data_IF_184122815669
#
_entry.id   IF_184122815669
#
_cell.length_a   1.000
_cell.length_b   1.000
_cell.length_c   1.000
_cell.angle_alpha   90.00
_cell.angle_beta   90.00
_cell.angle_gamma   90.00
#
_symmetry.space_group_name_H-M   'P 1'
#
loop_
_entity.id
_entity.type
_entity.pdbx_description
1 polymer ?
#
# COMPACT_ATOMS: atom_id res chain seq x y z
N UNK A 1 -39.99 -18.30 -46.08
CA UNK A 1 -38.82 -17.88 -45.96
C UNK A 1 -38.35 -18.93 -45.95
N UNK A 2 -36.79 -19.25 -46.67
CA UNK A 2 -35.55 -20.22 -47.18
C UNK A 2 -34.92 -20.87 -45.48
N UNK A 3 -35.44 -21.87 -45.62
CA UNK A 3 -34.70 -22.06 -43.95
C UNK A 3 -33.00 -21.98 -44.34
N UNK A 4 -32.73 -22.16 -45.53
CA UNK A 4 -31.24 -21.74 -44.71
C UNK A 4 -30.70 -20.52 -45.10
N UNK A 5 -31.59 -19.29 -45.24
CA UNK A 5 -31.63 -17.83 -45.00
C UNK A 5 -31.50 -17.79 -43.03
N UNK A 6 -32.91 -18.29 -43.10
CA UNK A 6 -33.09 -17.92 -41.25
C UNK A 6 -31.84 -18.98 -40.76
N UNK A 7 -31.32 -20.00 -41.06
CA UNK A 7 -29.74 -20.41 -40.34
C UNK A 7 -28.84 -19.75 -40.22
N UNK A 8 -28.74 -18.83 -41.62
CA UNK A 8 -27.35 -18.26 -41.98
C UNK A 8 -27.93 -16.79 -40.96
N UNK A 9 -28.93 -16.36 -40.82
CA UNK A 9 -29.06 -15.03 -39.68
C UNK A 9 -28.71 -15.62 -38.37
N UNK A 10 -29.46 -16.60 -37.88
CA UNK A 10 -29.18 -17.33 -36.39
C UNK A 10 -27.74 -17.57 -35.98
N UNK A 11 -27.04 -17.77 -37.32
CA UNK A 11 -25.31 -18.27 -36.60
C UNK A 11 -24.83 -16.79 -36.94
N UNK A 12 -25.10 -15.79 -37.58
CA UNK A 12 -24.64 -14.46 -37.56
C UNK A 12 -24.88 -13.46 -36.08
N UNK A 13 -26.09 -14.12 -35.57
CA UNK A 13 -26.20 -13.23 -34.39
C UNK A 13 -25.75 -13.93 -33.15
N UNK A 14 -25.85 -15.09 -33.37
CA UNK A 14 -25.25 -16.21 -32.74
C UNK A 14 -23.55 -15.48 -32.40
N UNK A 15 -23.17 -16.21 -33.69
CA UNK A 15 -21.52 -15.16 -33.76
C UNK A 15 -21.07 -13.90 -32.89
N UNK A 16 -22.14 -12.95 -33.06
CA UNK A 16 -22.29 -11.88 -33.19
C UNK A 16 -22.38 -11.77 -31.11
N UNK A 17 -23.09 -11.96 -30.82
CA UNK A 17 -23.44 -12.68 -29.61
C UNK A 17 -21.78 -13.25 -28.54
N UNK A 18 -21.87 -14.31 -29.36
CA UNK A 18 -20.24 -15.23 -28.82
C UNK A 18 -19.28 -13.88 -28.48
N UNK A 19 -18.89 -13.25 -29.24
CA UNK A 19 -17.90 -11.91 -29.52
C UNK A 19 -18.12 -10.47 -28.45
N UNK A 20 -19.45 -10.29 -28.14
CA UNK A 20 -19.80 -9.70 -27.36
C UNK A 20 -19.68 -10.13 -25.99
N UNK A 21 -20.15 -11.24 -25.70
CA UNK A 21 -20.03 -12.20 -24.20
C UNK A 21 -18.85 -11.86 -24.09
N UNK A 22 -17.98 -12.33 -25.10
CA UNK A 22 -15.91 -12.90 -24.54
C UNK A 22 -15.60 -11.38 -24.40
N UNK A 23 -15.74 -10.85 -25.47
CA UNK A 23 -15.26 -9.19 -24.73
C UNK A 23 -15.79 -8.89 -23.28
N UNK A 24 -16.87 -8.71 -22.97
CA UNK A 24 -17.68 -8.17 -21.66
C UNK A 24 -16.85 -9.60 -20.80
N UNK A 25 -16.64 -10.09 -20.70
CA UNK A 25 -15.98 -11.29 -19.71
C UNK A 25 -14.51 -10.66 -19.93
N UNK A 26 -13.98 -10.55 -20.61
CA UNK A 26 -11.90 -10.27 -20.81
C UNK A 26 -12.13 -8.45 -20.24
N UNK A 27 -13.20 -8.21 -20.30
CA UNK A 27 -13.20 -6.55 -19.66
C UNK A 27 -13.80 -7.04 -17.95
N UNK A 28 -14.12 -7.55 -17.70
CA UNK A 28 -14.72 -8.36 -16.41
C UNK A 28 -13.46 -8.60 -15.51
N UNK A 29 -13.10 -9.77 -16.43
CA UNK A 29 -11.73 -10.27 -15.77
C UNK A 29 -10.22 -9.39 -15.39
N UNK A 30 -10.36 -8.18 -15.94
CA UNK A 30 -9.72 -7.16 -16.35
C UNK A 30 -9.84 -6.22 -15.22
N UNK A 31 -11.27 -6.01 -14.82
CA UNK A 31 -11.50 -5.36 -13.75
C UNK A 31 -11.54 -6.22 -12.25
N UNK A 32 -11.88 -7.35 -12.42
CA UNK A 32 -11.71 -8.22 -11.32
C UNK A 32 -9.80 -8.49 -11.16
N UNK A 33 -8.91 -8.46 -11.95
CA UNK A 33 -7.85 -8.62 -11.31
C UNK A 33 -7.38 -7.54 -11.43
N UNK A 34 -7.76 -6.23 -11.44
CA UNK A 34 -7.09 -5.22 -11.05
C UNK A 34 -7.73 -4.89 -9.60
N UNK A 35 -9.27 -5.47 -9.38
CA UNK A 35 -9.63 -5.15 -8.08
C UNK A 35 -8.81 -6.34 -7.05
N UNK A 36 -8.45 -7.55 -7.23
CA UNK A 36 -7.99 -8.35 -6.77
C UNK A 36 -6.21 -8.44 -6.87
N UNK A 37 -5.81 -7.55 -7.08
CA UNK A 37 -4.29 -6.78 -6.65
C UNK A 37 -3.63 -7.80 -7.99
N UNK A 38 -3.86 -8.64 -8.90
CA UNK A 38 -3.47 -9.36 -10.04
C UNK A 38 -3.57 -11.08 -10.12
N UNK A 39 -4.30 -11.56 -8.79
CA UNK A 39 -3.92 -12.59 -8.49
C UNK A 39 -5.67 -13.12 -9.38
N UNK A 40 -5.83 -14.98 -9.60
CA UNK A 40 -6.62 -15.43 -10.94
C UNK A 40 -8.04 -15.59 -10.08
N UNK A 41 -8.94 -15.37 -11.26
CA UNK A 41 -9.97 -15.89 -10.83
C UNK A 41 -10.38 -16.83 -10.03
N UNK A 42 -11.09 -17.20 -8.97
CA UNK A 42 -10.93 -18.51 -8.64
C UNK A 42 -10.69 -18.29 -6.81
N UNK A 43 -9.86 -17.68 -6.65
CA UNK A 43 -9.26 -17.69 -5.39
C UNK A 43 -10.66 -17.01 -4.56
N UNK A 44 -11.47 -17.57 -3.62
CA UNK A 44 -11.97 -17.13 -2.73
C UNK A 44 -11.36 -16.37 -1.57
N UNK A 45 -11.34 -15.15 -1.69
CA UNK A 45 -11.09 -14.99 -0.45
C UNK A 45 -12.32 -15.64 0.76
N UNK A 46 -11.55 -16.84 1.38
CA UNK A 46 -12.28 -17.08 3.04
C UNK A 46 -12.21 -15.84 3.67
N UNK A 47 -13.25 -15.68 4.11
CA UNK A 47 -14.07 -14.24 4.68
C UNK A 47 -12.55 -14.36 6.41
N UNK A 48 -11.98 -13.26 5.95
CA UNK A 48 -11.06 -12.77 6.68
C UNK A 48 -11.63 -12.67 8.10
N UNK A 49 -12.39 -13.04 8.92
CA UNK A 49 -12.37 -13.49 10.62
C UNK A 49 -11.26 -14.37 10.93
N UNK A 50 -10.56 -15.06 9.89
CA UNK A 50 -9.53 -16.26 10.78
C UNK A 50 -8.07 -16.20 9.86
N UNK A 51 -7.90 -14.90 8.95
CA UNK A 51 -6.86 -14.41 8.90
C UNK A 51 -6.48 -12.91 9.19
N UNK A 52 -6.88 -12.83 10.63
CA UNK A 52 -6.05 -12.00 10.97
C UNK A 52 -4.67 -12.88 11.46
N UNK A 53 -3.79 -12.61 10.28
CA UNK A 53 -2.74 -12.81 11.03
C UNK A 53 -2.71 -13.06 12.76
N UNK A 54 -2.22 -14.48 13.57
CA UNK A 54 -1.82 -14.16 14.52
C UNK A 54 -0.74 -13.28 14.67
N UNK A 55 -0.35 -12.01 14.61
CA UNK A 55 0.52 -11.19 14.78
C UNK A 55 0.68 -11.34 16.01
N UNK A 56 1.36 -12.20 15.86
CA UNK A 56 0.90 -12.55 17.86
C UNK A 56 2.27 -11.74 18.50
N UNK A 57 1.71 -10.98 19.51
CA UNK A 57 2.63 -10.30 20.65
C UNK A 57 4.23 -10.65 20.38
N UNK A 58 4.63 -11.84 20.03
CA UNK A 58 6.19 -12.25 19.47
C UNK A 58 6.80 -11.31 18.37
N UNK A 59 5.87 -11.55 16.99
CA UNK A 59 6.40 -10.44 15.67
C UNK A 59 6.30 -8.99 16.26
N UNK A 60 5.00 -8.88 16.86
CA UNK A 60 5.39 -7.26 17.43
C UNK A 60 6.44 -6.95 18.23
N UNK A 61 6.95 -8.14 19.07
CA UNK A 61 7.94 -7.86 20.00
C UNK A 61 9.19 -7.93 19.25
N UNK A 62 9.29 -8.30 18.16
CA UNK A 62 10.73 -8.34 17.20
C UNK A 62 10.57 -7.07 16.69
N UNK A 63 9.50 -7.10 15.94
CA UNK A 63 9.61 -5.58 15.24
C UNK A 63 9.88 -4.53 16.03
N UNK A 64 9.54 -4.32 17.47
CA UNK A 64 9.96 -3.43 18.11
C UNK A 64 11.38 -3.28 18.70
N UNK A 65 11.47 -4.49 18.65
CA UNK A 65 13.55 -4.60 19.03
C UNK A 65 14.24 -4.13 17.66
N UNK A 66 13.76 -4.06 16.52
CA UNK A 66 14.39 -4.39 15.69
C UNK A 66 14.36 -2.22 15.23
N UNK A 67 13.48 -1.73 15.19
CA UNK A 67 13.07 -0.46 14.78
C UNK A 67 13.54 0.63 16.06
N UNK A 68 12.87 0.28 17.19
CA UNK A 68 12.48 0.96 18.31
C UNK A 68 11.22 1.94 18.55
N UNK A 69 11.11 2.58 19.04
CA UNK A 69 9.60 3.38 19.52
C UNK A 69 9.83 4.74 18.00
N UNK A 70 8.75 4.73 17.33
CA UNK A 70 8.89 5.87 16.62
C UNK A 70 7.69 5.77 15.34
N UNK A 71 7.64 6.66 14.06
CA UNK A 71 6.77 6.12 12.84
C UNK A 71 7.93 5.94 12.01
N UNK A 72 8.29 4.45 11.17
CA UNK A 72 9.10 4.08 10.53
C UNK A 72 7.97 3.60 8.79
N UNK A 73 8.43 4.28 7.96
CA UNK A 73 8.05 4.20 6.52
C UNK A 73 9.03 3.64 5.65
N UNK A 74 8.70 3.07 5.05
CA UNK A 74 9.74 1.82 4.07
C UNK A 74 9.18 2.55 2.58
N UNK A 75 10.07 2.92 1.63
CA UNK A 75 10.13 3.45 0.78
C UNK A 75 10.88 2.71 -0.66
N UNK A 76 10.78 2.75 -2.19
CA UNK A 76 11.56 2.91 -2.69
C UNK A 76 11.25 4.16 -3.83
N UNK A 77 12.72 4.10 -4.41
CA UNK A 77 12.78 5.19 -5.44
C UNK A 77 11.73 4.78 -6.57
N UNK A 78 11.62 3.42 -6.51
CA UNK A 78 10.80 2.77 -8.14
C UNK A 78 9.76 3.00 -7.69
N UNK A 79 8.95 3.61 -6.45
CA UNK A 79 7.67 3.39 -6.21
C UNK A 79 6.66 4.75 -6.32
N UNK A 80 5.95 4.79 -7.43
CA UNK A 80 5.44 6.08 -7.74
C UNK A 80 4.52 6.76 -6.70
N UNK A 81 3.88 5.46 -5.89
CA UNK A 81 3.06 6.20 -4.74
C UNK A 81 3.38 6.39 -3.57
N UNK A 82 5.56 5.80 -3.38
CA UNK A 82 5.92 6.61 -2.63
C UNK A 82 6.95 7.53 -2.66
N UNK A 83 6.56 8.33 -4.21
CA UNK A 83 7.11 9.29 -4.97
C UNK A 83 5.84 10.71 -4.25
N UNK A 84 4.80 10.16 -4.70
CA UNK A 84 3.66 10.69 -4.04
C UNK A 84 3.51 11.11 -2.61
N UNK A 85 4.07 10.38 -2.01
CA UNK A 85 3.84 10.71 -0.30
C UNK A 85 5.16 11.19 0.04
N UNK A 86 6.44 11.33 -0.33
CA UNK A 86 7.22 12.14 -0.43
C UNK A 86 7.22 13.73 -0.87
N UNK A 87 6.22 13.40 -1.85
CA UNK A 87 5.73 15.56 -2.40
C UNK A 87 4.90 15.50 -1.42
N UNK A 88 3.80 14.89 -0.96
CA UNK A 88 2.88 15.47 0.20
C UNK A 88 3.90 16.05 1.37
N UNK A 89 5.01 14.79 2.16
CA UNK A 89 5.61 15.17 2.98
C UNK A 89 6.40 16.69 2.87
N UNK A 90 7.00 17.33 1.66
CA UNK A 90 7.57 18.37 1.03
C UNK A 90 6.42 19.51 1.13
N UNK A 91 5.33 19.12 0.67
CA UNK A 91 4.34 20.29 0.86
C UNK A 91 3.29 20.45 2.31
N UNK A 92 3.63 18.98 2.67
CA UNK A 92 3.15 19.38 4.38
C UNK A 92 3.69 19.64 5.39
N UNK A 93 3.45 20.41 6.18
CA UNK A 93 4.30 20.94 7.36
C UNK A 93 3.57 19.60 8.86
N UNK A 94 4.54 18.50 9.44
CA UNK A 94 4.16 17.89 10.26
C UNK A 94 4.92 17.34 11.67
N UNK A 95 3.96 18.02 12.37
CA UNK A 95 4.43 17.77 13.90
C UNK A 95 4.03 16.04 14.70
N UNK A 96 5.28 15.42 14.72
CA UNK A 96 5.53 14.11 15.39
C UNK A 96 6.05 14.56 16.84
N UNK A 97 5.25 13.57 17.96
CA UNK A 97 5.47 13.89 19.29
C UNK A 97 6.92 12.44 19.34
N UNK A 98 7.14 11.83 18.29
CA UNK A 98 7.95 11.10 18.36
C UNK A 98 9.37 11.15 17.22
N UNK A 99 9.99 10.03 17.18
CA UNK A 99 11.02 9.90 16.28
C UNK A 99 10.09 9.40 14.81
N UNK A 100 10.54 10.35 13.67
CA UNK A 100 9.93 10.06 12.01
C UNK A 100 11.19 9.09 11.50
N UNK A 101 11.00 8.00 10.56
CA UNK A 101 12.03 8.13 9.89
C UNK A 101 11.71 7.36 8.57
N UNK A 102 12.47 7.71 7.51
CA UNK A 102 11.83 7.15 6.17
C UNK A 102 12.99 6.39 5.74
N UNK A 103 12.78 5.21 5.49
CA UNK A 103 13.84 4.02 5.20
C UNK A 103 13.39 3.44 3.96
N UNK A 104 14.71 4.19 3.09
CA UNK A 104 14.42 3.99 1.38
C UNK A 104 15.42 2.31 1.10
N UNK A 105 14.47 1.48 0.80
CA UNK A 105 15.57 0.01 0.09
C UNK A 105 16.56 0.13 -0.65
N UNK A 106 16.69 1.35 -1.57
CA UNK A 106 17.30 1.55 -2.34
C UNK A 106 18.11 2.90 -2.16
N UNK A 107 18.69 3.37 -3.17
CA UNK A 107 18.73 5.09 -2.73
C UNK A 107 17.34 5.97 -3.32
N UNK A 108 17.62 7.39 -2.09
CA UNK A 108 16.58 8.26 -2.10
C UNK A 108 16.74 9.38 -3.50
N UNK A 109 15.45 9.88 -3.96
CA UNK A 109 16.04 10.48 -4.49
C UNK A 109 15.93 11.91 -3.91
N UNK A 110 16.35 13.16 -4.52
CA UNK A 110 17.30 14.33 -3.87
C UNK A 110 16.05 15.11 -3.25
N UNK A 111 14.83 15.14 -3.51
CA UNK A 111 13.57 15.90 -3.17
C UNK A 111 13.44 15.29 -1.97
N UNK A 112 13.79 13.66 -1.49
CA UNK A 112 13.40 12.96 -0.04
C UNK A 112 14.54 13.73 1.14
N UNK A 113 15.68 13.91 0.59
CA UNK A 113 16.04 15.02 1.35
C UNK A 113 15.30 16.06 1.58
N UNK A 114 15.29 17.00 1.22
CA UNK A 114 14.49 18.05 1.44
C UNK A 114 12.70 17.65 2.24
N UNK A 115 12.40 16.73 1.79
CA UNK A 115 11.26 16.50 2.50
C UNK A 115 11.14 15.97 3.53
N UNK A 116 12.18 14.76 3.66
CA UNK A 116 12.81 14.26 5.35
C UNK A 116 13.23 15.68 6.11
N UNK A 117 13.72 17.17 6.31
CA UNK A 117 14.18 17.94 6.41
C UNK A 117 13.19 18.46 6.68
N UNK A 118 12.23 18.71 6.00
CA UNK A 118 10.97 19.59 6.45
C UNK A 118 10.01 19.16 7.23
N UNK A 119 9.95 17.66 6.86
CA UNK A 119 8.97 16.86 7.66
C UNK A 119 9.83 16.16 9.51
N UNK A 120 11.04 16.84 9.78
CA UNK A 120 11.53 16.64 10.94
C UNK A 120 12.26 14.76 10.71
N UNK A 121 12.25 14.32 9.37
CA UNK A 121 12.03 12.77 9.78
C UNK A 121 13.60 12.74 9.24
N UNK A 122 14.54 11.59 10.20
CA UNK A 122 15.76 11.05 10.09
C UNK A 122 15.56 10.04 8.65
N UNK A 123 16.08 10.17 7.52
CA UNK A 123 16.26 9.43 6.32
C UNK A 123 17.55 8.57 6.08
N UNK A 124 17.07 7.43 5.74
CA UNK A 124 18.03 6.28 5.71
C UNK A 124 17.97 5.61 4.61
N UNK A 125 18.89 5.26 3.95
CA UNK A 125 19.51 4.62 2.91
C UNK A 125 19.48 3.23 2.36
N UNK A 126 19.64 2.31 1.67
CA UNK A 126 19.42 1.14 1.08
C UNK A 126 19.31 0.19 2.58
N UNK A 127 18.20 0.56 2.89
CA UNK A 127 17.48 -0.50 3.90
C UNK A 127 16.83 -1.48 3.76
N UNK A 128 17.18 -2.54 2.18
CA UNK A 128 16.23 -3.74 2.20
C UNK A 128 16.33 -4.78 2.73
N UNK A 129 17.62 -4.85 3.56
CA UNK A 129 17.38 -5.87 4.78
C UNK A 129 16.66 -6.02 5.53
N UNK A 130 16.61 -4.71 5.79
CA UNK A 130 15.60 -4.27 7.23
C UNK A 130 14.15 -4.46 6.62
N UNK A 131 13.68 -3.43 5.68
CA UNK A 131 12.23 -3.71 4.97
C UNK A 131 12.01 -5.63 4.93
N UNK A 132 12.64 -6.17 4.67
CA UNK A 132 12.41 -7.93 4.16
C UNK A 132 12.57 -8.39 5.99
N UNK A 133 13.59 -7.94 6.75
CA UNK A 133 13.20 -8.77 8.35
C UNK A 133 11.82 -8.15 8.97
N UNK A 134 11.62 -7.03 8.35
CA UNK A 134 9.89 -6.65 9.20
C UNK A 134 8.93 -6.69 8.33
N UNK A 135 9.03 -7.12 7.15
CA UNK A 135 7.90 -7.55 6.69
C UNK A 135 7.01 -6.56 6.00
N UNK A 136 7.93 -5.50 5.27
CA UNK A 136 7.47 -4.21 4.92
C UNK A 136 7.22 -4.72 3.22
N UNK A 137 6.86 -5.20 2.88
CA UNK A 137 6.61 -5.69 1.51
C UNK A 137 5.14 -5.75 1.23
N UNK A 138 4.18 -5.11 0.54
CA UNK A 138 4.79 -4.29 -0.32
C UNK A 138 5.12 -3.00 -0.08
N UNK A 139 5.84 -1.92 -0.74
CA UNK A 139 6.09 -0.82 -0.25
C UNK A 139 5.03 0.22 -1.20
N UNK A 140 4.69 1.19 -0.69
CA UNK A 140 5.18 2.00 0.47
C UNK A 140 4.22 1.36 1.65
N UNK A 141 5.28 1.26 3.25
CA UNK A 141 4.79 0.26 3.81
C UNK A 141 4.94 1.52 5.25
N UNK A 142 3.85 1.18 6.30
CA UNK A 142 4.63 2.26 7.26
C UNK A 142 4.14 1.52 8.67
N UNK A 143 4.97 1.51 9.57
CA UNK A 143 5.33 1.33 11.17
C UNK A 143 5.21 1.62 11.82
N UNK A 144 4.27 1.97 12.34
CA UNK A 144 4.28 2.86 13.85
C UNK A 144 4.33 2.17 15.20
N UNK A 145 5.31 2.65 16.01
CA UNK A 145 5.70 1.95 17.71
C UNK A 145 5.45 2.97 18.39
N UNK A 146 4.43 2.68 19.04
CA UNK A 146 4.37 3.51 20.78
C UNK A 146 5.35 3.39 21.68
N UNK A 147 4.87 3.77 22.46
CA UNK A 147 6.07 4.01 23.94
C UNK A 147 5.37 2.55 24.35
N UNK A 148 4.02 2.14 24.84
CA UNK A 148 3.67 0.82 24.99
C UNK A 148 4.30 -0.56 24.21
N UNK A 149 4.77 -0.68 23.05
CA UNK A 149 5.44 -1.28 22.24
C UNK A 149 4.07 -1.60 21.10
N UNK A 150 2.83 -1.05 21.58
CA UNK A 150 1.70 -0.89 20.28
C UNK A 150 2.46 -0.96 19.03
N UNK A 151 2.37 -1.84 18.28
CA UNK A 151 2.26 -1.56 16.67
C UNK A 151 1.38 -1.12 15.62
N UNK A 152 1.50 -0.47 14.94
CA UNK A 152 -0.06 -0.69 13.99
C UNK A 152 0.78 -0.22 12.76
N UNK A 153 0.27 -0.61 11.53
CA UNK A 153 0.83 -0.58 10.32
C UNK A 153 -0.11 -0.57 9.10
N UNK A 154 0.14 0.11 8.11
CA UNK A 154 -0.32 0.53 6.95
C UNK A 154 0.46 0.82 5.90
N UNK A 155 -0.23 0.19 4.78
CA UNK A 155 0.21 0.16 3.23
C UNK A 155 -0.10 1.45 2.55
N UNK A 156 -0.91 2.20 2.88
CA UNK A 156 -1.48 4.11 2.15
C UNK A 156 -0.73 4.63 1.78
N UNK A 157 -0.57 5.20 0.84
CA UNK A 157 0.32 6.10 0.63
C UNK A 157 0.20 7.27 0.58
N UNK A 158 -0.14 7.89 2.05
CA UNK A 158 -0.48 9.41 1.82
C UNK A 158 -0.14 9.73 3.68
N UNK A 159 -0.21 10.73 3.66
CA UNK A 159 0.29 11.47 5.17
C UNK A 159 -1.03 11.36 6.05
N UNK A 160 -1.85 11.48 5.68
CA UNK A 160 -2.93 11.09 6.59
C UNK A 160 -3.58 9.85 6.77
N UNK A 161 -3.19 8.94 6.31
CA UNK A 161 -2.83 7.30 6.39
C UNK A 161 -1.42 6.97 7.76
N UNK A 162 -0.72 7.55 7.67
CA UNK A 162 0.86 7.88 8.16
C UNK A 162 0.14 8.15 9.84
N UNK A 163 -0.33 9.23 9.74
CA UNK A 163 -1.40 10.19 10.78
C UNK A 163 -1.96 9.08 11.42
N UNK A 164 -2.98 7.90 10.62
CA UNK A 164 -4.06 7.14 11.25
C UNK A 164 -2.87 6.35 12.12
N UNK A 165 -1.90 5.46 11.30
CA UNK A 165 -1.07 4.84 11.54
C UNK A 165 -0.57 4.78 12.85
N UNK A 166 0.18 5.96 13.17
CA UNK A 166 0.51 6.79 14.54
C UNK A 166 -0.10 6.79 15.22
N UNK A 167 -1.17 7.26 14.98
CA UNK A 167 -2.37 7.37 16.09
C UNK A 167 -2.65 6.30 16.94
N UNK A 168 -3.21 5.28 16.05
CA UNK A 168 -3.61 3.78 16.68
C UNK A 168 -2.65 3.21 17.06
N UNK A 169 -0.70 3.49 16.86
CA UNK A 169 0.01 3.10 18.03
C UNK A 169 -0.01 4.22 19.05
N UNK A 170 -1.03 5.21 19.53
CA UNK A 170 -0.61 6.07 20.37
C UNK A 170 0.43 7.08 20.26
N UNK A 171 1.12 7.24 19.08
CA UNK A 171 1.78 8.45 18.30
C UNK A 171 1.26 9.29 18.25
N UNK A 172 1.27 10.88 18.74
CA UNK A 172 0.97 12.08 18.61
C UNK A 172 1.56 12.65 17.14
N UNK A 173 0.81 12.16 16.39
CA UNK A 173 0.67 13.51 14.72
C UNK A 173 -0.17 13.98 14.31
N UNK A 174 0.23 15.04 13.95
CA UNK A 174 -0.56 16.38 13.45
C UNK A 174 0.05 16.93 12.06
N UNK A 175 -0.99 17.20 10.82
CA UNK A 175 -0.90 17.87 9.76
C UNK A 175 -0.73 19.62 10.49
N UNK A 176 -0.02 19.77 10.62
CA UNK A 176 0.20 21.50 10.34
C UNK A 176 -0.12 21.70 9.68
N UNK A 177 -1.65 22.55 8.99
CA UNK A 177 -2.14 23.00 7.81
C UNK A 177 -0.76 24.54 7.41
N UNK A 178 -0.48 24.39 6.52
CA UNK A 178 -0.41 26.04 5.40
C UNK A 178 -1.50 26.76 5.38
N UNK A 179 -1.05 27.51 6.43
CA UNK A 179 -2.10 28.91 6.08
C UNK A 179 -2.05 29.61 4.90
#
# INVERSE_FOLDING_TARGET
MNPAMLALVLAGTLAGLAIVLNHCHARLALVELTLNEGLPPGHQNTPTEQLAPSFGQSQSREITTLLGSGVHIFLSRNCHACQRLIDEFDETTVSVDSALHLHFVDRPRPIATSAAANAGAVLHEHQSELASLVGADPLPYTVAIGSHGLVAQAVTPTVGQVVIAARDAGITMDMVGAS
#
